data_IF_222941889882
#
_entry.id   IF_222941889882
#
_cell.length_a   1.000
_cell.length_b   1.000
_cell.length_c   1.000
_cell.angle_alpha   90.00
_cell.angle_beta   90.00
_cell.angle_gamma   90.00
#
_symmetry.space_group_name_H-M   'P 1'
#
loop_
_entity.id
_entity.type
_entity.pdbx_description
1 polymer ?
#
# COMPACT_ATOMS: atom_id res chain seq x y z
N UNK A 1 19.93 2.13 -4.27
CA UNK A 1 19.35 2.25 -5.41
C UNK A 1 17.69 2.93 -5.18
N UNK A 2 18.34 4.42 -5.74
CA UNK A 2 17.12 5.13 -5.61
C UNK A 2 16.30 4.28 -7.45
N UNK A 3 15.69 3.96 -7.14
CA UNK A 3 14.62 3.20 -8.30
C UNK A 3 14.56 4.83 -9.51
N UNK A 4 15.14 4.93 -10.43
CA UNK A 4 14.70 5.68 -11.41
C UNK A 4 13.68 5.27 -12.13
N UNK A 5 12.17 4.68 -12.01
CA UNK A 5 11.13 3.79 -11.92
C UNK A 5 10.08 3.87 -11.56
N UNK A 6 8.95 3.68 -12.27
CA UNK A 6 7.00 4.11 -11.95
C UNK A 6 7.11 3.16 -10.76
N UNK A 7 5.88 3.63 -10.06
CA UNK A 7 5.02 2.51 -8.76
C UNK A 7 3.70 2.13 -9.29
N UNK A 8 3.72 1.24 -8.94
CA UNK A 8 2.05 0.63 -9.55
C UNK A 8 1.19 1.01 -8.37
N UNK A 9 0.21 1.60 -8.73
CA UNK A 9 -0.91 1.94 -7.77
C UNK A 9 -1.84 0.69 -7.55
N UNK A 10 -2.17 0.01 -6.84
CA UNK A 10 -3.25 -0.78 -6.55
C UNK A 10 -4.56 -0.03 -5.28
N UNK A 11 -5.65 -0.07 -6.00
CA UNK A 11 -6.76 0.52 -5.19
C UNK A 11 -7.25 -0.76 -4.28
N UNK A 12 -7.67 -0.06 -3.36
CA UNK A 12 -8.13 -1.32 -2.25
C UNK A 12 -9.51 -0.71 -1.54
N UNK A 13 -10.27 -1.42 -0.76
CA UNK A 13 -11.65 -1.50 -0.03
C UNK A 13 -11.27 -1.12 1.56
N UNK A 14 -10.31 -0.72 1.93
CA UNK A 14 -9.82 -0.76 3.59
C UNK A 14 -8.95 -1.83 3.67
N UNK A 15 -8.57 -2.43 2.76
CA UNK A 15 -7.73 -3.95 2.85
C UNK A 15 -6.01 -3.69 2.43
N UNK A 16 -6.09 -2.21 2.11
CA UNK A 16 -4.24 -2.61 1.58
C UNK A 16 -3.33 -2.86 2.19
N UNK A 17 -2.90 -2.81 4.02
CA UNK A 17 -2.01 -3.15 4.65
C UNK A 17 -1.90 -4.71 4.54
N UNK A 18 -3.18 -5.49 4.71
CA UNK A 18 -3.28 -6.95 4.83
C UNK A 18 -3.27 -7.62 3.64
N UNK A 19 -3.32 -6.89 2.43
CA UNK A 19 -3.08 -7.78 1.15
C UNK A 19 -1.52 -7.29 0.74
N UNK A 20 -0.87 -6.21 1.23
CA UNK A 20 0.64 -5.89 1.14
C UNK A 20 1.31 -6.96 2.09
N UNK A 21 1.24 -7.43 3.43
CA UNK A 21 1.73 -8.22 4.15
C UNK A 21 1.41 -9.60 3.71
N UNK A 22 0.33 -9.47 3.00
CA UNK A 22 0.45 -11.09 2.31
C UNK A 22 1.39 -11.39 0.82
N UNK A 23 1.13 -9.90 0.47
CA UNK A 23 1.90 -10.64 -1.13
C UNK A 23 3.77 -10.69 -0.29
N UNK A 24 3.53 -9.49 0.68
CA UNK A 24 5.14 -9.89 1.05
C UNK A 24 5.64 -11.43 1.35
N UNK A 25 4.55 -11.97 2.23
CA UNK A 25 4.71 -13.32 2.50
C UNK A 25 4.70 -14.58 1.53
N UNK A 26 4.36 -14.15 0.68
CA UNK A 26 4.64 -15.23 -1.16
C UNK A 26 5.67 -14.78 -1.55
N UNK A 27 6.37 -13.81 -1.50
CA UNK A 27 7.78 -13.41 -2.30
C UNK A 27 8.74 -13.61 -1.63
N UNK A 28 10.01 -14.43 -1.42
CA UNK A 28 11.27 -14.75 -0.54
C UNK A 28 11.82 -13.49 -0.52
N UNK A 29 11.67 -12.42 -1.19
CA UNK A 29 12.59 -10.91 -1.32
C UNK A 29 11.73 -10.04 -0.64
N UNK A 30 10.26 -10.48 -0.26
CA UNK A 30 9.18 -9.28 -0.20
C UNK A 30 9.64 -8.36 0.79
N UNK A 31 9.37 -7.21 0.89
CA UNK A 31 9.64 -6.46 2.32
C UNK A 31 8.13 -5.29 2.22
N UNK A 32 7.61 -4.92 3.28
CA UNK A 32 7.24 -3.81 3.88
C UNK A 32 7.94 -2.27 3.73
N UNK A 33 7.32 -1.71 3.61
CA UNK A 33 7.81 -0.50 3.43
C UNK A 33 7.03 0.45 4.23
N UNK A 34 6.58 1.71 4.05
CA UNK A 34 6.13 2.92 4.81
C UNK A 34 4.73 3.08 4.50
N UNK A 35 3.87 2.95 5.77
CA UNK A 35 2.45 3.09 5.92
C UNK A 35 2.07 4.45 6.43
N UNK A 36 1.36 4.65 5.88
CA UNK A 36 0.43 6.00 5.88
C UNK A 36 -0.76 5.95 6.26
N UNK A 37 -0.93 6.99 7.41
CA UNK A 37 -2.29 6.78 8.27
C UNK A 37 -2.96 8.11 7.70
N UNK A 38 -4.46 8.12 7.76
CA UNK A 38 -5.32 9.59 7.62
C UNK A 38 -4.66 10.31 8.75
N UNK A 39 -4.50 11.15 8.53
CA UNK A 39 -4.30 13.00 9.37
C UNK A 39 -5.52 12.72 9.94
N UNK A 40 -5.92 13.73 10.96
CA UNK A 40 -7.11 14.42 11.60
C UNK A 40 -8.19 15.13 10.51
N UNK A 41 -7.53 16.02 9.29
CA UNK A 41 -8.39 16.34 8.15
C UNK A 41 -8.17 16.09 7.37
N UNK A 42 -7.98 14.29 7.23
CA UNK A 42 -8.30 13.61 5.87
C UNK A 42 -9.54 13.07 5.57
N UNK A 43 -10.20 12.41 4.55
CA UNK A 43 -11.15 12.22 3.90
C UNK A 43 -11.92 11.24 4.75
N UNK A 44 -10.26 9.99 5.22
CA UNK A 44 -10.73 9.04 5.54
C UNK A 44 -11.09 9.33 7.13
N UNK A 45 -11.18 7.67 8.40
CA UNK A 45 -11.21 7.85 9.42
C UNK A 45 -9.98 7.75 9.70
N UNK A 46 -9.89 8.61 10.92
CA UNK A 46 -8.35 9.03 11.85
C UNK A 46 -7.31 8.13 12.05
N UNK A 47 -6.16 7.87 11.41
CA UNK A 47 -5.20 6.81 12.27
C UNK A 47 -5.30 5.35 11.17
N UNK A 48 -6.59 5.49 10.57
CA UNK A 48 -6.61 4.49 9.26
C UNK A 48 -5.94 4.34 8.32
N UNK A 49 -5.58 3.23 8.33
CA UNK A 49 -4.51 3.53 6.97
C UNK A 49 -5.01 3.99 5.76
N UNK A 50 -4.22 4.65 5.07
CA UNK A 50 -4.64 5.74 3.40
C UNK A 50 -3.89 4.63 2.87
N UNK A 51 -2.40 4.56 2.84
CA UNK A 51 -1.44 4.02 1.72
C UNK A 51 -0.18 3.08 2.62
N UNK A 52 -0.22 2.16 2.18
CA UNK A 52 1.15 1.17 2.19
C UNK A 52 1.92 0.81 1.02
N UNK A 53 3.13 1.08 1.14
CA UNK A 53 4.11 0.51 0.35
C UNK A 53 5.02 -0.24 0.29
N UNK A 54 4.69 -1.29 -0.34
CA UNK A 54 5.50 -2.60 -0.31
C UNK A 54 6.51 -3.03 -1.66
N UNK A 55 7.67 -3.90 -1.18
CA UNK A 55 8.50 -4.70 -2.46
C UNK A 55 8.77 -5.83 -2.75
N UNK A 56 8.10 -6.38 -3.71
CA UNK A 56 8.47 -7.93 -4.46
C UNK A 56 9.01 -7.90 -5.62
N UNK A 57 10.20 -8.85 -5.42
CA UNK A 57 10.70 -9.30 -6.35
C UNK A 57 11.65 -7.93 -7.28
N UNK A 58 11.88 -6.67 -6.02
CA UNK A 58 12.37 -5.49 -7.01
C UNK A 58 11.57 -4.48 -7.70
N UNK A 59 10.24 -4.82 -7.56
CA UNK A 59 9.18 -4.70 -7.87
C UNK A 59 8.42 -3.30 -7.01
N UNK A 60 8.75 -1.99 -6.99
CA UNK A 60 7.99 -1.17 -5.96
C UNK A 60 6.13 -1.21 -5.94
N UNK A 61 5.36 -1.31 -5.38
CA UNK A 61 3.65 -0.73 -5.27
C UNK A 61 3.45 -0.18 -4.01
N UNK A 62 2.65 0.32 -4.16
CA UNK A 62 1.69 1.14 -3.35
C UNK A 62 0.22 0.60 -3.36
N UNK A 63 0.08 0.34 -2.24
CA UNK A 63 -1.72 0.02 -2.02
C UNK A 63 -2.43 1.27 -1.75
N UNK A 64 -3.26 1.55 -2.14
CA UNK A 64 -4.56 2.50 -1.55
C UNK A 64 -5.44 2.50 -1.30
N UNK A 65 -5.88 2.62 0.24
CA UNK A 65 -6.87 2.43 0.78
C UNK A 65 -8.32 3.71 0.45
N UNK A 66 -8.63 3.55 -1.33
CA UNK A 66 -9.53 4.60 -1.71
C UNK A 66 -11.02 4.51 -1.46
N UNK A 67 -11.27 3.47 -0.79
CA UNK A 67 -13.15 3.01 -0.57
C UNK A 67 -13.36 2.33 -1.77
N UNK A 68 -14.96 1.99 -1.73
CA UNK A 68 -15.28 1.00 -2.78
C UNK A 68 -15.96 1.74 -3.73
N UNK A 69 -15.53 2.86 -4.14
CA UNK A 69 -15.96 3.83 -5.17
C UNK A 69 -15.51 2.78 -6.82
N UNK A 70 -14.82 2.11 -6.59
CA UNK A 70 -13.82 1.51 -7.56
C UNK A 70 -14.08 0.28 -7.51
N UNK A 71 -15.37 -0.60 -7.39
CA UNK A 71 -15.53 -2.11 -7.09
C UNK A 71 -16.28 -2.70 -8.05
#
# INVERSE_FOLDING_TARGET
MTSNGFTTCLWFDGDAEAAADYYVSLFKDGKLGRVARYPETGPGETGAVMTVEFEINGQRFVGLNGGPQFT
#
